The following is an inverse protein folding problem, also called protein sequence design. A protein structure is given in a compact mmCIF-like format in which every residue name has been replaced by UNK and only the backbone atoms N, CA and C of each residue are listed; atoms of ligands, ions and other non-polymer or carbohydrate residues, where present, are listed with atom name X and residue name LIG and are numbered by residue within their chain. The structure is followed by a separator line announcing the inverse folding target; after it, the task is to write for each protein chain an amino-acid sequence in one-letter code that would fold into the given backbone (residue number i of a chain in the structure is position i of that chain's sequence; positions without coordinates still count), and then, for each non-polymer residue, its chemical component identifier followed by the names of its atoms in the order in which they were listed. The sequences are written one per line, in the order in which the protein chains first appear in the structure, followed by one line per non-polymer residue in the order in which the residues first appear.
data_IF_265236927091
#
_entry.id   IF_265236927091
#
_cell.length_a   1.000
_cell.length_b   1.000
_cell.length_c   1.000
_cell.angle_alpha   90.00
_cell.angle_beta   90.00
_cell.angle_gamma   90.00
#
_symmetry.space_group_name_H-M   'P 1'
#
loop_
_entity.id
_entity.type
_entity.pdbx_description
1 polymer ?
#
# COMPACT_ATOMS: atom_id res chain seq x y z
N UNK A 1 -16.79 4.52 5.10
CA UNK A 1 -15.37 4.40 4.54
C UNK A 1 -15.11 2.78 4.68
N UNK A 2 -14.65 1.82 4.29
CA UNK A 2 -14.10 0.79 3.92
C UNK A 2 -13.02 0.45 3.32
N UNK A 3 -12.49 -1.01 4.56
CA UNK A 3 -10.81 -1.19 4.55
C UNK A 3 -11.12 -2.76 4.03
N UNK A 4 -10.43 -2.79 2.76
CA UNK A 4 -9.76 -4.30 2.93
C UNK A 4 -8.65 -4.45 3.16
N UNK A 5 -8.42 -5.94 3.40
CA UNK A 5 -7.19 -6.12 4.51
C UNK A 5 -6.84 -7.36 3.24
N UNK A 6 -5.23 -7.23 2.39
CA UNK A 6 -5.39 -8.69 1.08
C UNK A 6 -4.35 -9.15 1.94
N UNK A 7 -4.35 -10.60 2.02
CA UNK A 7 -3.25 -11.34 2.09
C UNK A 7 -2.45 -12.15 0.86
N UNK A 8 -0.85 -11.79 0.74
CA UNK A 8 -0.70 -12.31 -0.60
C UNK A 8 0.26 -13.05 -0.32
N UNK A 9 0.28 -14.23 -1.26
CA UNK A 9 1.66 -15.28 -0.66
C UNK A 9 2.35 -14.89 -1.99
N UNK A 10 4.18 -14.80 -1.94
CA UNK A 10 4.93 -14.32 -2.91
C UNK A 10 5.27 -15.90 -3.55
N UNK A 11 5.84 -15.58 -4.63
CA UNK A 11 6.83 -16.86 -5.14
C UNK A 11 8.35 -16.52 -4.25
N UNK A 12 8.89 -17.09 -3.88
CA UNK A 12 10.26 -17.39 -3.14
C UNK A 12 10.99 -16.55 -4.23
N UNK A 13 11.68 -15.23 -3.23
CA UNK A 13 12.78 -14.54 -3.38
C UNK A 13 12.47 -13.03 -4.78
N UNK A 14 10.51 -13.35 -4.76
CA UNK A 14 9.98 -11.95 -5.53
C UNK A 14 9.78 -10.83 -5.11
N UNK A 15 10.08 -11.00 -3.66
CA UNK A 15 9.63 -9.72 -3.30
C UNK A 15 9.97 -8.34 -3.26
N UNK A 16 11.16 -8.27 -4.16
CA UNK A 16 11.78 -7.06 -4.51
C UNK A 16 10.97 -6.42 -5.48
N UNK A 17 10.57 -7.22 -6.26
CA UNK A 17 9.91 -7.44 -8.11
C UNK A 17 8.42 -7.00 -7.30
N UNK A 18 7.98 -7.68 -6.93
CA UNK A 18 6.35 -7.56 -6.64
C UNK A 18 6.32 -6.19 -5.91
N UNK A 19 7.06 -5.83 -4.98
CA UNK A 19 7.04 -4.65 -4.19
C UNK A 19 7.33 -3.46 -5.27
N UNK A 20 7.61 -3.75 -5.99
CA UNK A 20 7.93 -2.37 -7.19
C UNK A 20 6.55 -2.29 -8.13
N UNK A 21 5.72 -3.72 -8.52
CA UNK A 21 4.95 -3.41 -9.48
C UNK A 21 4.04 -3.16 -8.53
N UNK A 22 3.88 -3.31 -7.33
CA UNK A 22 2.66 -3.34 -5.97
C UNK A 22 2.57 -1.31 -6.11
N UNK A 23 3.93 -0.91 -6.06
CA UNK A 23 3.74 0.40 -5.62
C UNK A 23 3.56 1.26 -6.85
N UNK A 24 3.93 0.92 -8.26
CA UNK A 24 3.37 1.24 -9.58
C UNK A 24 1.85 1.36 -9.33
N UNK A 25 0.95 0.16 -8.87
CA UNK A 25 -0.16 0.07 -8.76
C UNK A 25 -1.08 1.06 -7.68
N UNK A 26 -0.09 1.11 -6.56
CA UNK A 26 -0.75 2.45 -4.85
C UNK A 26 -0.69 3.35 -5.71
N UNK A 27 0.23 3.78 -6.50
CA UNK A 27 0.52 5.14 -7.18
C UNK A 27 -0.71 5.37 -8.15
N UNK A 28 -1.47 4.83 -8.48
CA UNK A 28 -2.61 4.83 -9.78
C UNK A 28 -3.42 4.61 -8.80
N UNK A 29 -3.73 3.97 -7.82
CA UNK A 29 -5.20 3.96 -7.19
C UNK A 29 -5.22 5.33 -6.05
N UNK A 30 -4.01 5.61 -5.71
CA UNK A 30 -3.86 7.27 -5.04
C UNK A 30 -5.09 8.33 -5.90
N UNK A 31 -4.69 7.83 -6.61
CA UNK A 31 -5.71 8.95 -8.29
C UNK A 31 -7.15 8.75 -8.14
N UNK A 32 -7.25 7.91 -7.75
CA UNK A 32 -9.00 7.40 -8.39
C UNK A 32 -9.97 7.95 -7.19
N UNK A 33 -10.94 8.22 -7.46
CA UNK A 33 -12.13 8.79 -6.84
C UNK A 33 -12.51 7.35 -5.82
N UNK A 34 -12.71 8.39 -4.38
CA UNK A 34 -12.97 7.01 -3.15
C UNK A 34 -11.59 6.84 -2.70
N UNK A 35 -10.29 7.12 -3.13
CA UNK A 35 -9.65 6.65 -2.47
C UNK A 35 -9.29 7.84 -1.07
N UNK A 36 -8.92 6.57 0.21
CA UNK A 36 -8.79 7.48 1.36
C UNK A 36 -7.14 7.07 1.31
N UNK A 37 -6.70 5.80 1.77
CA UNK A 37 -5.39 5.84 1.83
C UNK A 37 -4.79 4.22 1.93
N UNK A 38 -3.74 4.04 2.17
CA UNK A 38 -3.50 2.70 2.20
C UNK A 38 -1.97 1.95 3.01
N UNK A 39 -1.45 1.29 2.74
CA UNK A 39 -0.31 0.79 3.53
C UNK A 39 -0.09 -0.65 2.57
N UNK A 40 1.54 -0.58 2.40
CA UNK A 40 1.75 -1.88 2.05
C UNK A 40 3.10 -2.69 2.61
N UNK A 41 2.75 -3.81 3.73
CA UNK A 41 3.10 -4.48 4.58
C UNK A 41 4.08 -5.81 4.48
N UNK A 42 4.86 -5.79 4.83
CA UNK A 42 5.58 -7.28 4.98
C UNK A 42 5.75 -7.97 6.35
N UNK A 43 5.26 -8.95 6.49
CA UNK A 43 5.66 -9.73 8.07
C UNK A 43 6.50 -9.85 8.17
N UNK A 44 7.42 -9.43 9.52
CA UNK A 44 8.80 -9.63 9.67
C UNK A 44 9.36 -11.07 9.45
N UNK A 45 8.83 -11.59 10.24
CA UNK A 45 9.38 -13.14 10.07
C UNK A 45 9.22 -14.06 9.23
N UNK A 46 8.12 -13.28 7.96
CA UNK A 46 7.87 -14.32 6.44
C UNK A 46 8.19 -13.25 5.33
N UNK A 47 9.35 -13.39 4.69
CA UNK A 47 9.78 -12.61 3.58
C UNK A 47 8.71 -12.68 2.47
N UNK A 48 8.39 -13.60 2.65
CA UNK A 48 7.29 -14.12 1.10
C UNK A 48 5.97 -13.69 1.40
N UNK A 49 5.55 -13.24 2.36
CA UNK A 49 4.15 -12.49 2.64
C UNK A 49 3.77 -10.70 2.85
N UNK A 50 2.73 -10.49 2.06
CA UNK A 50 2.47 -9.33 1.94
C UNK A 50 1.17 -9.04 2.44
N UNK A 51 0.93 -8.01 3.44
CA UNK A 51 -0.70 -7.52 3.62
C UNK A 51 -0.56 -6.22 2.92
N UNK A 52 -1.74 -5.77 2.12
CA UNK A 52 -1.95 -5.00 1.38
C UNK A 52 -3.61 -3.97 2.24
N UNK A 53 -3.34 -3.03 3.12
CA UNK A 53 -4.52 -2.17 3.98
C UNK A 53 -4.94 -0.97 2.99
N UNK A 54 -6.18 -1.13 2.22
CA UNK A 54 -6.58 0.04 1.50
C UNK A 54 -7.99 0.25 1.94
N UNK A 55 -7.89 1.53 2.02
CA UNK A 55 -9.07 2.36 2.35
C UNK A 55 -10.23 2.85 1.06
N UNK A 56 -11.14 3.15 1.12
CA UNK A 56 -11.78 3.61 0.50
C UNK A 56 -13.33 4.33 0.81
N UNK A 57 -13.27 5.27 0.20
CA UNK A 57 -14.52 5.55 0.78
C UNK A 57 -16.27 4.65 0.67
N UNK A 58 -16.08 4.13 -0.35
CA UNK A 58 -17.23 3.25 -0.69
C UNK A 58 -16.77 1.71 -1.04
N UNK A 59 -16.92 0.78 -1.27
CA UNK A 59 -16.82 -0.59 -2.04
C UNK A 59 -17.04 -0.37 -3.31
N UNK A 60 -18.14 0.47 -3.90
CA UNK A 60 -18.11 0.97 -5.53
C UNK A 60 -16.73 1.54 -5.66
N UNK A 61 -16.37 2.22 -5.00
CA UNK A 61 -15.18 2.76 -5.29
C UNK A 61 -13.78 2.10 -5.69
N UNK A 62 -13.96 1.03 -5.07
CA UNK A 62 -13.08 0.21 -4.95
C UNK A 62 -13.29 -1.33 -5.99
N UNK A 63 -14.33 -1.21 -6.60
CA UNK A 63 -14.75 -1.80 -7.71
C UNK A 63 -14.47 -1.56 -8.60
N UNK A 64 -14.99 -0.20 -8.69
CA UNK A 64 -14.56 0.52 -10.21
C UNK A 64 -12.99 0.73 -10.39
N UNK A 65 -11.83 0.66 -9.53
CA UNK A 65 -10.72 0.36 -9.49
C UNK A 65 -10.39 -0.48 -10.02
N UNK A 66 -10.81 -1.80 -10.08
CA UNK A 66 -10.69 -2.85 -10.28
C UNK A 66 -10.90 -3.24 -11.55
N UNK A 67 -11.61 -2.17 -12.37
CA UNK A 67 -11.91 -2.16 -13.85
C UNK A 67 -11.01 -1.35 -14.66
N UNK A 68 -10.53 -0.44 -13.66
CA UNK A 68 -9.78 -0.06 -14.47
C UNK A 68 -8.48 0.52 -15.26
N UNK A 69 -7.85 0.62 -16.39
CA UNK A 69 -7.04 0.33 -16.93
C UNK A 69 -5.90 0.18 -16.59
N UNK A 70 -5.59 0.90 -15.66
CA UNK A 70 -4.16 0.98 -15.23
C UNK A 70 -4.00 -0.35 -13.84
N UNK A 71 -5.08 -0.54 -13.56
CA UNK A 71 -5.05 -1.84 -12.74
C UNK A 71 -5.09 -2.95 -13.34
N UNK A 72 -5.52 -3.30 -14.41
CA UNK A 72 -5.48 -3.82 -15.37
C UNK A 72 -3.84 -4.66 -15.93
N UNK A 73 -3.39 -2.86 -16.05
CA UNK A 73 -2.23 -3.09 -16.41
C UNK A 73 -0.99 -3.52 -15.99
N UNK A 74 -1.21 -4.22 -14.41
CA UNK A 74 -0.37 -4.48 -13.69
C UNK A 74 -0.89 -5.88 -13.24
N UNK A 75 -1.57 -6.54 -13.55
CA UNK A 75 -2.31 -7.76 -13.41
C UNK A 75 -1.26 -8.72 -13.46
N UNK A 76 -1.11 -8.68 -14.58
CA UNK A 76 0.04 -9.95 -15.56
C UNK A 76 0.90 -10.04 -14.41
N UNK A 77 1.73 -9.38 -14.35
CA UNK A 77 2.74 -8.92 -13.81
C UNK A 77 3.16 -9.36 -12.49
N UNK A 78 1.88 -8.67 -11.46
CA UNK A 78 1.75 -8.79 -9.83
C UNK A 78 1.10 -10.81 -9.99
N UNK A 79 0.22 -10.93 -10.70
CA UNK A 79 -0.01 -12.51 -10.55
C UNK A 79 1.17 -13.45 -10.93
N UNK A 80 1.38 -13.23 -11.87
CA UNK A 80 2.98 -13.80 -12.23
C UNK A 80 4.14 -14.63 -10.92
N UNK A 81 4.05 -13.29 -9.75
CA UNK A 81 4.63 -13.31 -8.98
C UNK A 81 4.20 -14.44 -7.83
N UNK A 82 3.28 -14.40 -8.19
CA UNK A 82 1.85 -14.97 -6.69
C UNK A 82 2.14 -16.13 -6.39
N UNK A 83 2.11 -17.05 -5.85
CA UNK A 83 2.66 -18.10 -5.49
C UNK A 83 0.97 -18.94 -5.25
N UNK A 84 -0.11 -18.17 -4.83
CA UNK A 84 -1.59 -18.94 -5.12
C UNK A 84 -2.39 -17.42 -4.82
N UNK A 85 -3.76 -17.57 -5.24
CA UNK A 85 -4.63 -16.73 -4.64
C UNK A 85 -4.60 -15.51 -3.63
N UNK A 86 -4.78 -14.34 -3.57
CA UNK A 86 -5.04 -13.40 -2.71
C UNK A 86 -6.31 -13.89 -1.73
N UNK A 87 -6.37 -13.28 -0.58
CA UNK A 87 -7.46 -13.28 0.01
C UNK A 87 -7.67 -11.79 0.09
N UNK A 88 -8.59 -11.47 -0.07
CA UNK A 88 -9.60 -9.99 0.44
C UNK A 88 -10.82 -10.08 1.70
N UNK A 89 -10.09 -9.27 2.67
CA UNK A 89 -11.29 -9.22 3.67
C UNK A 89 -11.61 -7.61 4.22
N UNK A 90 -12.85 -7.30 3.91
CA UNK A 90 -14.02 -6.13 3.85
C UNK A 90 -14.24 -6.07 5.11
N UNK A 91 -13.97 -4.95 5.25
CA UNK A 91 -14.31 -4.46 6.77
C UNK A 91 -14.56 -2.80 6.52
N UNK A 92 -15.42 -2.56 7.40
CA UNK A 92 -16.75 -1.45 7.59
C UNK A 92 -15.41 -0.41 8.83
N UNK A 93 -15.00 0.37 8.73
CA UNK A 93 -14.15 1.67 9.70
C UNK A 93 -15.19 1.99 10.53
N UNK A 94 -15.16 1.44 11.74
CA UNK A 94 -16.14 1.73 12.87
C UNK A 94 -15.33 3.18 13.75
N UNK A 95 -14.46 2.50 13.88
CA UNK A 95 -13.82 4.35 14.59
C UNK A 95 -12.21 4.55 13.82
N UNK A 96 -12.08 5.51 13.26
CA UNK A 96 -11.00 6.18 13.06
C UNK A 96 -9.82 7.11 13.64
N UNK A 97 -8.60 6.71 14.00
CA UNK A 97 -8.92 8.06 15.26
C UNK A 97 -6.66 7.38 14.91
N UNK A 98 -6.48 8.89 14.45
CA UNK A 98 -4.99 8.90 14.20
C UNK A 98 -4.34 10.11 15.11
N UNK A 99 -3.09 10.33 15.13
CA UNK A 99 -2.55 11.01 15.90
C UNK A 99 -2.86 12.66 15.03
N UNK A 100 -3.07 13.38 15.69
CA UNK A 100 -3.25 14.80 14.59
C UNK A 100 -1.90 15.22 13.74
N UNK A 101 -2.39 15.53 12.86
CA UNK A 101 -1.08 15.85 11.73
C UNK A 101 -0.86 17.50 11.61
N UNK A 102 -1.29 17.65 11.89
CA UNK A 102 -1.63 19.13 11.85
C UNK A 102 -0.02 19.67 12.40
N UNK A 103 0.52 19.43 12.05
CA UNK A 103 1.32 19.49 12.46
C UNK A 103 2.07 19.32 11.35
N UNK A 104 1.68 19.43 11.33
CA UNK A 104 2.64 19.85 10.32
C UNK A 104 2.73 19.71 9.57
N UNK A 105 3.04 19.43 9.60
CA UNK A 105 3.72 19.29 9.39
C UNK A 105 3.70 18.96 8.49
N UNK A 106 3.61 19.51 8.90
CA UNK A 106 4.17 19.95 8.40
C UNK A 106 4.82 19.69 7.85
N UNK A 107 4.59 20.09 8.28
CA UNK A 107 5.26 19.41 7.84
C UNK A 107 5.44 19.47 7.45
N UNK A 108 5.64 19.77 7.76
CA UNK A 108 6.07 19.31 7.62
C UNK A 108 6.73 19.00 7.21
N UNK A 109 6.94 19.23 7.36
CA UNK A 109 7.77 19.15 6.97
C UNK A 109 8.07 18.53 6.59
N UNK A 110 8.32 19.17 7.33
CA UNK A 110 8.88 18.60 6.50
C UNK A 110 9.88 17.81 6.66
N UNK A 111 10.01 18.17 7.38
CA UNK A 111 10.79 17.69 7.04
C UNK A 111 11.14 16.81 6.93
N UNK A 112 11.60 17.08 7.12
CA UNK A 112 12.44 16.50 6.97
C UNK A 112 13.09 15.49 7.10
N UNK A 113 13.26 16.06 7.68
CA UNK A 113 13.85 14.73 7.45
C UNK A 113 14.70 14.35 7.89
N UNK A 114 14.30 14.57 7.79
CA UNK A 114 14.97 14.31 7.70
C UNK A 114 15.53 13.46 7.64
N UNK A 115 15.64 14.19 8.18
CA UNK A 115 16.11 12.97 7.72
C UNK A 115 16.28 12.36 8.07
N UNK A 116 16.72 13.20 8.68
CA UNK A 116 17.87 11.77 8.25
C UNK A 116 17.62 11.16 8.51
N UNK A 117 17.66 11.55 8.20
CA UNK A 117 18.01 11.14 8.56
C UNK A 117 18.62 10.42 8.01
N UNK A 118 17.89 11.35 8.39
CA UNK A 118 18.66 10.12 8.40
C UNK A 118 19.28 9.88 8.38
N UNK A 119 19.35 10.33 8.35
CA UNK A 119 19.54 9.63 7.92
C UNK A 119 19.91 9.34 7.62
N UNK A 120 20.34 9.93 8.28
CA UNK A 120 20.80 9.15 8.13
C UNK A 120 21.10 8.60 8.13
N UNK A 121 20.91 9.25 7.66
CA UNK A 121 21.41 8.13 7.21
C UNK A 121 21.03 8.18 7.01
N UNK A 122 21.28 8.75 6.95
CA UNK A 122 21.89 8.11 6.56
C UNK A 122 22.43 7.52 6.14
N UNK A 123 21.83 8.06 6.47
CA UNK A 123 22.22 7.67 6.12
C UNK A 123 22.45 7.20 5.78
N UNK A 124 22.57 7.86 5.72
CA UNK A 124 22.92 7.17 5.82
C UNK A 124 23.12 6.97 5.34
N UNK A 125 22.95 7.48 5.46
CA UNK A 125 23.32 7.31 5.06
C UNK A 125 23.49 6.87 5.52
N UNK A 126 23.57 7.23 5.65
CA UNK A 126 24.15 6.84 5.04
C UNK A 126 24.21 5.99 5.42
#
# INVERSE_FOLDING_TARGET
MMTIVTHVHLKEGVGREWDAAMRTRLSAAKKRPGWVGGELLRQSDKPDRRVIVGTWKTRADWEAWHHDRQFAATRGRLDGLESGPAEHWWHEVVVDVRKSAAAPTAASKPATNRASKAKPKRRRRR
#
